data_IF_669864095809
#
_entry.id   IF_669864095809
#
_cell.length_a   1.000
_cell.length_b   1.000
_cell.length_c   1.000
_cell.angle_alpha   90.00
_cell.angle_beta   90.00
_cell.angle_gamma   90.00
#
_symmetry.space_group_name_H-M   'P 1'
#
loop_
_entity.id
_entity.type
_entity.pdbx_description
1 polymer ?
#
# COMPACT_ATOMS: atom_id res chain seq x y z
N UNK A 1 44.32 -30.50 -9.60
CA UNK A 1 43.39 -29.58 -8.23
C UNK A 1 42.62 -28.91 -8.85
N UNK A 2 41.51 -28.82 -8.10
CA UNK A 2 40.21 -28.17 -8.20
C UNK A 2 40.82 -26.65 -8.91
N UNK A 3 39.68 -25.88 -9.39
CA UNK A 3 38.28 -25.44 -9.11
C UNK A 3 37.34 -25.61 -10.31
N UNK A 4 36.14 -25.72 -10.07
CA UNK A 4 35.07 -25.46 -10.91
C UNK A 4 33.97 -24.38 -10.03
N UNK A 5 34.13 -23.29 -10.94
CA UNK A 5 33.86 -22.37 -10.39
C UNK A 5 31.80 -22.12 -10.85
N UNK A 6 31.18 -22.58 -10.19
CA UNK A 6 29.91 -22.19 -10.14
C UNK A 6 29.50 -20.96 -10.00
N UNK A 7 28.83 -20.50 -11.29
CA UNK A 7 28.00 -19.07 -11.15
C UNK A 7 26.46 -19.36 -11.12
N UNK A 8 26.11 -19.19 -9.76
CA UNK A 8 25.06 -19.18 -9.35
C UNK A 8 23.75 -18.19 -10.38
N UNK A 9 23.68 -18.18 -11.52
CA UNK A 9 22.98 -17.12 -12.05
C UNK A 9 21.19 -16.88 -11.44
N UNK A 10 20.54 -16.01 -10.81
CA UNK A 10 19.73 -16.04 -10.11
C UNK A 10 18.30 -15.44 -11.31
N UNK A 11 18.07 -16.20 -12.08
CA UNK A 11 16.99 -16.27 -12.98
C UNK A 11 15.60 -15.86 -11.56
N UNK A 12 15.11 -15.19 -12.29
CA UNK A 12 13.65 -14.85 -11.40
C UNK A 12 12.99 -15.49 -12.22
N UNK A 13 13.07 -17.17 -11.36
CA UNK A 13 11.57 -18.06 -11.50
C UNK A 13 10.52 -17.35 -11.03
N UNK A 14 9.59 -17.09 -12.04
CA UNK A 14 7.86 -16.78 -12.00
C UNK A 14 7.80 -18.79 -11.80
N UNK A 15 7.75 -19.19 -10.05
CA UNK A 15 6.84 -20.01 -9.84
C UNK A 15 4.78 -19.80 -10.25
N UNK A 16 4.29 -19.58 -11.33
CA UNK A 16 3.17 -19.41 -11.04
C UNK A 16 2.74 -20.96 -10.69
N UNK A 17 2.17 -21.22 -9.51
CA UNK A 17 1.35 -22.30 -9.43
C UNK A 17 0.50 -22.11 -10.24
N UNK A 18 0.25 -23.17 -10.28
CA UNK A 18 -0.64 -23.71 -11.97
C UNK A 18 -2.67 -23.16 -11.89
N UNK A 19 -2.38 -22.92 -13.06
CA UNK A 19 -3.66 -21.78 -13.27
C UNK A 19 -4.13 -21.02 -14.47
N UNK A 20 -3.55 -21.73 -15.74
CA UNK A 20 -3.28 -20.91 -16.92
C UNK A 20 -4.49 -20.82 -17.57
N UNK A 21 -6.23 -21.58 -16.60
CA UNK A 21 -7.41 -21.15 -17.54
C UNK A 21 -7.95 -20.51 -16.27
N UNK A 22 -7.42 -19.84 -15.15
CA UNK A 22 -8.15 -19.60 -13.63
C UNK A 22 -7.85 -18.30 -13.83
N UNK A 23 -6.83 -17.23 -14.48
CA UNK A 23 -6.58 -15.95 -14.42
C UNK A 23 -7.52 -15.15 -15.36
N UNK A 24 -7.83 -16.17 -16.68
CA UNK A 24 -8.58 -15.11 -17.50
C UNK A 24 -10.14 -15.44 -17.29
N UNK A 25 -10.53 -16.44 -16.84
CA UNK A 25 -11.71 -16.54 -15.41
C UNK A 25 -11.54 -15.97 -14.53
N UNK A 26 -10.69 -15.33 -13.52
CA UNK A 26 -10.81 -14.67 -12.75
C UNK A 26 -10.93 -13.31 -13.18
N UNK A 27 -9.94 -12.40 -14.07
CA UNK A 27 -10.61 -11.20 -14.79
C UNK A 27 -11.82 -11.46 -15.52
N UNK A 28 -12.17 -12.00 -16.00
CA UNK A 28 -13.50 -11.80 -16.53
C UNK A 28 -14.72 -12.58 -15.15
N UNK A 29 -14.16 -12.73 -14.09
CA UNK A 29 -15.50 -12.82 -13.15
C UNK A 29 -15.26 -11.45 -12.40
N UNK A 30 -14.34 -10.36 -12.18
CA UNK A 30 -14.30 -9.44 -11.79
C UNK A 30 -14.79 -8.14 -12.43
N UNK A 31 -15.23 -8.71 -13.95
CA UNK A 31 -15.14 -7.73 -15.15
C UNK A 31 -17.03 -7.75 -15.16
N UNK A 32 -17.41 -8.94 -14.71
CA UNK A 32 -18.75 -9.43 -14.93
C UNK A 32 -19.55 -8.80 -13.75
N UNK A 33 -18.78 -8.98 -12.58
CA UNK A 33 -19.37 -8.33 -11.20
C UNK A 33 -19.19 -7.17 -10.97
N UNK A 34 -20.42 -6.28 -12.00
CA UNK A 34 -20.33 -4.81 -11.91
C UNK A 34 -20.26 -3.95 -10.66
N UNK A 35 -20.82 -4.91 -9.58
CA UNK A 35 -21.00 -4.53 -7.84
C UNK A 35 -19.69 -4.50 -7.29
N UNK A 36 -18.75 -5.32 -7.75
CA UNK A 36 -17.77 -6.51 -6.66
C UNK A 36 -17.05 -5.28 -7.25
N UNK A 37 -16.50 -4.62 -8.10
CA UNK A 37 -15.74 -3.20 -8.04
C UNK A 37 -16.19 -1.72 -7.04
N UNK A 38 -17.23 -2.09 -7.10
CA UNK A 38 -17.69 -1.20 -6.15
C UNK A 38 -17.32 -1.30 -4.48
N UNK A 39 -17.32 0.01 -3.79
CA UNK A 39 -16.47 0.16 -2.42
C UNK A 39 -17.64 -0.56 -1.78
N UNK A 40 -19.29 -1.00 -1.86
CA UNK A 40 -20.25 -1.43 -1.88
C UNK A 40 -19.74 -2.85 -1.22
N UNK A 41 -19.78 -3.10 0.26
CA UNK A 41 -19.48 -4.59 0.39
C UNK A 41 -20.47 -5.68 0.32
N UNK A 42 -22.09 -5.13 0.42
CA UNK A 42 -23.09 -5.46 0.33
C UNK A 42 -23.40 -6.49 -1.15
N UNK A 43 -22.42 -5.42 -1.92
CA UNK A 43 -22.19 -5.90 -3.37
C UNK A 43 -22.24 -7.19 -3.58
N UNK A 44 -21.37 -7.89 -2.59
CA UNK A 44 -20.97 -9.26 -2.71
C UNK A 44 -21.61 -10.23 -2.90
N UNK A 45 -22.80 -9.87 -2.13
CA UNK A 45 -24.50 -10.57 -2.29
C UNK A 45 -24.82 -10.49 -3.60
N UNK A 46 -24.79 -9.58 -4.09
CA UNK A 46 -25.74 -8.98 -5.49
C UNK A 46 -25.22 -9.52 -6.84
N UNK A 47 -23.61 -9.63 -6.59
CA UNK A 47 -22.88 -10.26 -7.76
C UNK A 47 -21.50 -10.99 -6.75
N UNK A 48 -21.30 -12.17 -6.98
CA UNK A 48 -20.86 -12.96 -6.21
C UNK A 48 -19.03 -13.46 -6.44
N UNK A 49 -18.38 -13.20 -6.35
CA UNK A 49 -17.00 -14.06 -6.59
C UNK A 49 -17.23 -14.98 -6.88
N UNK A 50 -16.72 -15.95 -8.09
CA UNK A 50 -16.25 -17.46 -7.68
C UNK A 50 -15.28 -17.68 -6.42
N UNK A 51 -15.58 -18.49 -5.50
CA UNK A 51 -14.38 -19.31 -4.77
C UNK A 51 -12.89 -18.85 -5.36
N UNK A 52 -12.01 -18.49 -4.79
CA UNK A 52 -10.92 -18.27 -5.51
C UNK A 52 -9.77 -18.18 -4.20
N UNK A 53 -8.75 -18.04 -4.28
CA UNK A 53 -7.34 -17.78 -3.27
C UNK A 53 -6.18 -17.39 -4.33
N UNK A 54 -5.50 -16.83 -4.24
CA UNK A 54 -4.62 -16.09 -4.99
C UNK A 54 -3.31 -15.90 -4.14
N UNK A 55 -2.33 -16.24 -4.50
CA UNK A 55 -0.83 -15.87 -3.63
C UNK A 55 0.02 -15.35 -4.82
N UNK A 56 0.49 -14.06 -4.45
CA UNK A 56 1.87 -13.64 -5.68
C UNK A 56 2.83 -12.92 -4.08
N UNK A 57 4.06 -13.38 -5.06
CA UNK A 57 5.09 -12.94 -4.73
C UNK A 57 5.71 -11.93 -6.04
N UNK A 58 6.76 -10.64 -5.77
CA UNK A 58 6.78 -9.93 -6.40
C UNK A 58 8.06 -9.35 -6.24
N UNK A 59 9.23 -9.19 -7.06
CA UNK A 59 10.25 -8.88 -6.66
C UNK A 59 10.66 -7.52 -7.43
N UNK A 60 10.58 -6.35 -7.58
CA UNK A 60 10.75 -5.31 -8.10
C UNK A 60 11.75 -4.45 -7.86
N UNK A 61 13.37 -3.85 -8.93
CA UNK A 61 13.72 -3.43 -8.91
C UNK A 61 14.03 -1.92 -10.01
N UNK A 62 14.09 -0.89 -9.72
CA UNK A 62 14.14 0.44 -10.49
C UNK A 62 15.05 1.00 -10.25
N UNK A 63 15.90 1.73 -10.94
CA UNK A 63 17.42 2.98 -11.13
C UNK A 63 17.19 3.44 -12.36
N UNK A 64 17.85 4.43 -12.16
CA UNK A 64 18.47 5.66 -13.04
C UNK A 64 17.63 6.91 -13.25
N UNK A 65 18.34 7.97 -13.59
CA UNK A 65 18.06 9.42 -13.49
C UNK A 65 17.04 9.92 -13.73
N UNK A 66 15.80 9.50 -14.65
CA UNK A 66 15.02 9.63 -15.04
C UNK A 66 13.88 9.20 -14.10
N UNK A 67 13.62 10.11 -13.01
CA UNK A 67 12.59 9.96 -11.83
C UNK A 67 12.53 11.72 -11.41
N UNK A 68 11.43 11.58 -10.52
CA UNK A 68 11.56 12.90 -9.78
C UNK A 68 12.88 12.44 -8.60
N UNK A 69 12.64 13.51 -7.92
CA UNK A 69 14.29 13.79 -6.79
C UNK A 69 13.39 13.18 -5.77
N UNK A 70 12.65 13.31 -4.99
CA UNK A 70 12.10 12.79 -4.24
C UNK A 70 11.69 11.36 -3.95
N UNK A 71 12.19 10.40 -5.52
CA UNK A 71 12.15 9.32 -5.31
C UNK A 71 13.57 8.48 -5.46
N UNK A 72 13.90 7.56 -4.60
CA UNK A 72 15.73 7.31 -4.77
C UNK A 72 16.25 6.77 -6.33
N UNK A 73 17.46 7.04 -6.19
CA UNK A 73 18.46 6.71 -7.41
C UNK A 73 18.32 5.04 -8.16
N UNK A 74 18.12 4.06 -6.64
CA UNK A 74 17.84 2.95 -6.57
C UNK A 74 16.94 2.57 -5.70
N UNK A 75 15.45 1.72 -6.21
CA UNK A 75 14.30 1.53 -5.08
C UNK A 75 14.68 -0.31 -5.72
N UNK A 76 14.52 -1.00 -4.74
CA UNK A 76 14.11 -2.12 -4.71
C UNK A 76 12.67 -2.36 -3.55
N UNK A 77 12.10 -3.14 -4.09
CA UNK A 77 10.74 -3.90 -3.77
C UNK A 77 10.59 -5.58 -3.48
N UNK A 78 10.43 -5.79 -2.68
CA UNK A 78 9.87 -7.41 -2.35
C UNK A 78 8.00 -7.24 -1.67
N UNK A 79 7.49 -7.51 -2.89
CA UNK A 79 5.85 -7.44 -2.45
C UNK A 79 5.30 -9.27 -2.29
N UNK A 80 4.59 -8.99 -1.38
CA UNK A 80 3.97 -10.06 -0.75
C UNK A 80 2.39 -10.10 -0.93
N UNK A 81 1.79 -10.30 -1.60
CA UNK A 81 0.05 -10.11 -2.05
C UNK A 81 -0.87 -11.59 -1.68
N UNK A 82 -1.54 -11.69 -0.83
CA UNK A 82 -2.79 -13.06 -0.89
C UNK A 82 -4.15 -12.32 -0.65
N UNK A 83 -4.71 -13.10 -1.59
CA UNK A 83 -6.71 -12.61 -2.47
C UNK A 83 -7.18 -13.49 -1.85
N UNK A 84 -8.19 -13.53 -1.19
CA UNK A 84 -9.29 -14.80 -1.76
C UNK A 84 -10.72 -14.46 -1.36
N UNK A 85 -11.36 -15.45 -2.06
CA UNK A 85 -12.75 -15.14 -1.50
C UNK A 85 -13.36 -16.68 -1.46
N UNK A 86 -14.43 -16.71 -0.66
CA UNK A 86 -14.80 -17.33 -0.04
C UNK A 86 -16.47 -17.41 0.27
N UNK A 87 -17.65 -18.51 0.15
CA UNK A 87 -19.08 -18.75 0.98
C UNK A 87 -18.64 -19.39 1.71
N UNK A 88 -19.24 -18.87 3.16
CA UNK A 88 -19.70 -19.73 4.38
C UNK A 88 -20.89 -20.06 4.54
N UNK A 89 -21.95 -20.88 4.39
CA UNK A 89 -23.05 -20.71 4.46
C UNK A 89 -23.93 -19.52 3.96
N UNK A 90 -24.66 -18.55 4.31
CA UNK A 90 -25.39 -17.29 3.72
C UNK A 90 -23.93 -16.29 3.64
N UNK A 91 -23.16 -16.14 4.30
CA UNK A 91 -22.22 -15.20 4.63
C UNK A 91 -21.34 -15.63 3.23
N UNK A 92 -20.71 -14.39 2.28
CA UNK A 92 -19.60 -14.29 1.88
C UNK A 92 -18.67 -13.03 1.99
N UNK A 93 -17.55 -13.78 2.13
CA UNK A 93 -15.93 -13.31 3.17
C UNK A 93 -15.45 -13.10 1.47
N UNK A 94 -14.24 -12.02 1.87
CA UNK A 94 -13.51 -11.50 1.05
C UNK A 94 -12.23 -11.09 1.38
N UNK A 95 -10.84 -11.40 1.39
CA UNK A 95 -9.95 -10.69 2.48
C UNK A 95 -8.99 -10.38 1.47
N UNK A 96 -7.82 -9.54 1.32
CA UNK A 96 -6.65 -9.49 0.80
C UNK A 96 -5.76 -8.69 1.76
N UNK A 97 -4.73 -9.75 2.13
CA UNK A 97 -3.14 -8.77 2.86
C UNK A 97 -1.94 -8.84 1.78
N UNK A 98 -1.85 -7.43 1.60
CA UNK A 98 -0.25 -7.16 1.44
C UNK A 98 0.82 -6.78 1.96
N UNK A 99 1.83 -7.14 2.18
CA UNK A 99 3.55 -6.69 2.68
C UNK A 99 4.34 -6.43 1.89
N UNK A 100 4.79 -5.39 1.56
CA UNK A 100 5.55 -4.66 0.87
C UNK A 100 7.02 -3.86 1.84
N UNK A 101 8.18 -4.29 1.31
CA UNK A 101 9.63 -4.08 2.06
C UNK A 101 10.16 -3.66 1.01
N UNK A 102 10.76 -2.17 1.02
CA UNK A 102 10.58 -0.81 0.24
C UNK A 102 12.13 -0.92 0.69
N UNK A 103 13.70 -0.82 -0.15
CA UNK A 103 14.91 0.06 -0.07
C UNK A 103 14.94 1.06 -1.15
N UNK A 104 15.03 2.57 -0.75
CA UNK A 104 14.69 3.22 -1.39
C UNK A 104 16.27 4.41 -1.26
N UNK A 105 17.32 4.29 -2.13
CA UNK A 105 18.39 4.50 -1.91
C UNK A 105 18.82 5.90 -2.95
N UNK A 106 19.40 7.29 -2.19
CA UNK A 106 19.72 8.35 -3.28
C UNK A 106 18.18 9.33 -3.41
N UNK A 107 17.28 8.97 -2.68
CA UNK A 107 16.00 10.24 -2.53
C UNK A 107 16.74 11.37 -1.87
N UNK A 108 16.39 12.78 -2.48
CA UNK A 108 16.45 13.53 -2.31
C UNK A 108 15.25 14.73 -1.93
N UNK A 109 15.38 15.93 -1.14
CA UNK A 109 14.25 16.57 -0.79
C UNK A 109 12.68 15.82 -0.12
N UNK A 110 13.78 14.85 0.89
CA UNK A 110 12.38 14.24 1.88
C UNK A 110 13.13 13.65 3.40
N UNK A 111 12.70 14.23 3.99
CA UNK A 111 13.56 13.84 5.24
C UNK A 111 12.41 13.74 6.24
N UNK A 112 11.36 13.86 5.70
CA UNK A 112 10.11 13.46 7.39
C UNK A 112 9.12 12.13 6.48
N UNK A 113 8.83 12.13 5.46
CA UNK A 113 7.52 11.44 5.14
C UNK A 113 7.73 10.23 4.78
N UNK A 114 7.40 9.19 4.74
CA UNK A 114 7.10 7.80 3.96
C UNK A 114 6.63 8.28 2.80
N UNK A 115 5.46 8.45 2.57
CA UNK A 115 5.01 8.77 0.79
C UNK A 115 5.58 10.72 1.01
N UNK A 116 6.33 10.88 0.22
CA UNK A 116 6.69 12.64 -0.04
C UNK A 116 5.41 12.77 -1.04
N UNK A 117 5.00 12.43 -2.12
CA UNK A 117 3.68 13.04 -2.90
C UNK A 117 2.39 12.82 -1.77
N UNK A 118 2.16 12.63 -0.75
CA UNK A 118 1.19 12.70 -0.44
C UNK A 118 0.49 14.08 -0.04
N UNK A 119 -0.48 14.08 -1.16
CA UNK A 119 -0.84 15.78 -1.39
C UNK A 119 -1.79 16.33 -0.19
N UNK A 120 -1.63 15.40 1.29
CA UNK A 120 -2.56 15.97 2.60
C UNK A 120 -1.42 17.07 3.24
N UNK A 121 -0.20 16.82 2.87
CA UNK A 121 0.69 17.67 3.45
C UNK A 121 0.99 18.71 2.42
N UNK A 122 0.27 19.90 3.36
CA UNK A 122 0.84 21.60 2.14
C UNK A 122 2.16 21.69 2.49
N UNK A 123 2.77 21.13 3.69
CA UNK A 123 4.46 21.68 4.11
C UNK A 123 5.42 20.51 3.86
N UNK A 124 6.11 20.42 3.23
CA UNK A 124 6.77 19.33 3.59
C UNK A 124 8.30 19.52 3.90
N UNK A 125 9.19 18.99 4.66
CA UNK A 125 10.54 19.11 5.39
C UNK A 125 11.36 18.43 3.99
N UNK A 126 12.24 18.97 3.85
CA UNK A 126 13.64 18.95 2.67
C UNK A 126 15.04 18.80 3.07
N UNK A 127 15.55 17.94 2.71
CA UNK A 127 17.40 18.34 3.16
C UNK A 127 17.68 17.99 1.54
N UNK A 128 19.06 18.63 1.66
CA UNK A 128 20.11 18.56 0.26
C UNK A 128 20.63 17.54 0.44
N UNK A 129 20.82 16.49 1.45
CA UNK A 129 21.20 15.27 1.43
C UNK A 129 20.61 14.12 0.65
N UNK A 130 21.65 13.51 0.01
CA UNK A 130 20.80 11.93 -0.73
C UNK A 130 20.28 10.91 0.45
N UNK A 131 19.06 10.91 0.80
CA UNK A 131 18.99 9.68 1.95
C UNK A 131 18.93 8.32 1.66
N UNK A 132 18.72 7.73 2.43
CA UNK A 132 18.18 6.31 2.23
C UNK A 132 17.21 5.75 2.87
N UNK A 133 16.13 5.46 2.39
CA UNK A 133 15.01 4.86 3.19
C UNK A 133 14.78 3.33 3.45
N UNK A 134 14.70 2.69 4.36
CA UNK A 134 13.99 1.13 4.28
C UNK A 134 12.92 1.55 4.83
N UNK A 135 11.40 1.12 4.05
CA UNK A 135 10.11 1.86 4.55
C UNK A 135 9.65 0.13 4.39
N UNK A 136 8.58 0.02 5.22
CA UNK A 136 7.44 -1.54 5.06
C UNK A 136 6.26 -0.45 5.49
N UNK A 137 5.12 -1.84 4.68
CA UNK A 137 3.59 -1.52 4.35
C UNK A 137 3.12 -2.70 4.59
N UNK A 138 2.05 -2.51 5.50
CA UNK A 138 0.93 -3.86 5.78
C UNK A 138 -0.69 -3.37 5.79
N UNK A 139 -1.13 -3.77 4.42
CA UNK A 139 -2.24 -3.22 3.79
C UNK A 139 -2.91 -4.55 4.40
N UNK A 140 -4.15 -4.29 5.11
CA UNK A 140 -5.53 -5.68 5.11
C UNK A 140 -7.00 -4.80 4.68
N UNK A 141 -7.19 -5.69 3.70
CA UNK A 141 -9.07 -5.60 3.78
C UNK A 141 -9.34 -6.31 3.79
N UNK A 142 -10.63 -6.22 4.21
CA UNK A 142 -11.81 -7.31 4.38
C UNK A 142 -13.00 -7.32 4.57
N UNK A 143 -13.89 -8.09 3.48
CA UNK A 143 -15.16 -7.48 3.43
C UNK A 143 -16.28 -9.23 3.56
N UNK A 144 -17.15 -8.65 4.35
CA UNK A 144 -18.06 -9.55 4.92
C UNK A 144 -19.23 -8.91 4.28
N UNK A 145 -20.55 -9.65 3.44
CA UNK A 145 -21.66 -9.77 2.95
C UNK A 145 -22.48 -10.95 3.19
N UNK A 146 -23.82 -10.42 3.69
CA UNK A 146 -24.90 -11.30 3.89
C UNK A 146 -26.05 -11.30 3.30
N UNK A 147 -26.89 -12.23 2.82
CA UNK A 147 -28.57 -11.42 2.43
C UNK A 147 -28.94 -11.52 3.88
N UNK A 148 -29.90 -10.31 4.11
CA UNK A 148 -30.84 -10.02 5.45
C UNK A 148 -31.95 -10.70 5.02
N UNK A 149 -32.64 -10.74 3.79
CA UNK A 149 -33.89 -11.20 3.16
C UNK A 149 -33.32 -11.78 1.88
N UNK A 150 -34.64 -11.96 0.68
CA UNK A 150 -34.14 -12.78 -0.88
C UNK A 150 -33.90 -10.33 -1.56
N UNK A 151 -34.44 -10.21 -1.10
CA UNK A 151 -33.94 -8.84 -1.47
C UNK A 151 -33.20 -7.48 -0.95
N UNK A 152 -33.09 -8.00 0.17
CA UNK A 152 -31.89 -7.19 0.97
C UNK A 152 -30.30 -7.76 1.30
N UNK A 153 -29.88 -7.13 0.97
CA UNK A 153 -28.45 -7.11 1.80
C UNK A 153 -27.56 -6.08 2.75
N UNK A 154 -26.74 -6.91 3.79
CA UNK A 154 -25.94 -6.14 4.08
C UNK A 154 -24.47 -6.46 4.15
N UNK A 155 -23.60 -5.43 4.33
CA UNK A 155 -22.01 -5.43 4.25
C UNK A 155 -21.17 -5.12 4.93
N UNK A 156 -19.82 -5.21 5.21
CA UNK A 156 -19.37 -4.64 6.05
C UNK A 156 -17.52 -4.71 5.64
N UNK A 157 -17.18 -3.92 5.19
CA UNK A 157 -16.03 -3.39 4.47
C UNK A 157 -15.12 -3.02 5.24
N UNK A 158 -13.95 -3.29 5.83
CA UNK A 158 -12.51 -2.57 7.21
C UNK A 158 -11.69 -2.81 6.51
N UNK A 159 -11.32 -1.43 5.67
CA UNK A 159 -9.43 -1.68 5.83
C UNK A 159 -8.88 -1.01 6.67
N UNK A 160 -6.88 -1.62 7.07
CA UNK A 160 -6.42 -1.42 7.91
C UNK A 160 -5.09 -1.09 6.97
N UNK A 161 -4.08 -0.31 7.38
CA UNK A 161 -2.93 0.22 6.56
C UNK A 161 -2.22 0.71 8.24
N UNK A 162 -1.03 0.34 7.90
CA UNK A 162 0.34 0.45 8.96
C UNK A 162 1.31 0.39 7.88
N UNK A 163 2.09 1.32 7.90
CA UNK A 163 3.21 2.25 7.51
C UNK A 163 4.30 2.17 8.29
N UNK A 164 5.77 1.94 7.78
CA UNK A 164 6.68 2.77 8.86
C UNK A 164 7.84 2.68 7.90
N UNK A 165 8.51 4.14 8.03
CA UNK A 165 9.68 4.43 7.12
C UNK A 165 11.01 5.02 8.17
N UNK A 166 11.98 4.40 7.79
CA UNK A 166 13.45 4.87 8.48
C UNK A 166 14.06 5.39 7.80
N UNK A 167 14.78 6.02 7.73
CA UNK A 167 16.02 7.27 7.05
C UNK A 167 16.85 6.57 7.95
N UNK A 168 17.99 6.24 7.15
CA UNK A 168 19.48 6.07 7.33
C UNK A 168 20.88 6.29 7.38
N UNK A 169 20.17 8.19 7.38
CA UNK A 169 21.61 9.12 7.19
C UNK A 169 20.86 10.30 7.32
N UNK A 170 21.81 10.91 8.17
CA UNK A 170 21.47 11.99 8.37
C UNK A 170 20.96 13.26 7.73
N UNK A 171 20.10 14.29 8.01
CA UNK A 171 19.21 13.97 9.25
C UNK A 171 17.92 12.72 9.09
N UNK A 172 18.20 11.77 10.12
CA UNK A 172 17.16 10.46 9.79
C UNK A 172 16.13 10.98 10.79
N UNK A 173 14.80 10.41 9.91
CA UNK A 173 13.67 10.51 10.73
C UNK A 173 12.71 9.03 10.46
N UNK A 174 12.01 8.85 11.54
CA UNK A 174 11.13 7.61 11.96
C UNK A 174 10.17 8.00 11.52
N UNK A 175 9.16 8.11 10.48
CA UNK A 175 7.78 8.01 9.72
C UNK A 175 6.41 6.94 10.28
N UNK A 176 5.62 7.02 10.94
CA UNK A 176 4.79 6.10 11.05
C UNK A 176 3.47 6.50 10.78
N UNK A 177 2.56 5.76 9.58
CA UNK A 177 1.60 5.87 9.30
C UNK A 177 0.28 4.60 9.89
N UNK A 178 -0.81 5.25 10.36
CA UNK A 178 -1.61 3.96 10.44
C UNK A 178 -2.87 4.70 9.67
N UNK A 179 -3.63 3.71 9.29
CA UNK A 179 -5.22 4.06 8.82
C UNK A 179 -6.55 2.86 9.06
N UNK A 180 -7.08 3.01 9.83
CA UNK A 180 -8.24 2.16 9.97
C UNK A 180 -9.80 2.80 9.12
N UNK A 181 -10.36 1.69 8.45
CA UNK A 181 -11.35 2.22 7.78
C UNK A 181 -12.34 1.62 7.52
N UNK A 182 -13.84 1.32 7.86
CA UNK A 182 -14.46 1.05 8.21
C UNK A 182 -16.02 0.98 7.12
N UNK A 183 -16.42 0.80 6.53
CA UNK A 183 -17.75 0.91 5.27
C UNK A 183 -18.79 0.05 5.67
N UNK A 184 -19.71 0.01 6.54
CA UNK A 184 -20.62 -0.56 6.23
C UNK A 184 -21.34 0.07 5.28
N UNK A 185 -22.21 -1.07 4.92
CA UNK A 185 -23.12 -1.17 3.16
C UNK A 185 -24.44 -1.67 3.83
N UNK A 186 -25.41 -1.20 2.62
CA UNK A 186 -26.69 -2.19 2.54
C UNK A 186 -27.06 -2.32 1.18
N UNK A 187 -27.44 -2.79 0.25
CA UNK A 187 -27.94 -2.85 -0.96
C UNK A 187 -29.55 -3.69 -1.32
N UNK A 188 -30.19 -3.44 -2.10
CA UNK A 188 -31.30 -3.67 -2.59
C UNK A 188 -31.46 -3.88 -3.88
N UNK A 189 -31.98 -5.55 -4.07
CA UNK A 189 -31.94 -6.23 -5.27
C UNK A 189 -33.53 -5.62 -5.47
N UNK A 190 -33.79 -5.11 -6.66
CA UNK A 190 -35.52 -4.61 -7.29
C UNK A 190 -35.05 -6.30 -8.53
N UNK A 191 -36.33 -5.84 -9.60
CA UNK A 191 -36.35 -7.00 -10.57
C UNK A 191 -35.49 -6.37 -11.66
N UNK A 192 -35.37 -4.51 -12.04
CA UNK A 192 -34.80 -4.33 -13.21
C UNK A 192 -33.20 -3.52 -12.98
N UNK A 193 -32.91 -3.78 -11.36
CA UNK A 193 -32.05 -3.32 -10.88
C UNK A 193 -31.22 -3.60 -9.52
N UNK A 194 -30.09 -3.35 -9.04
CA UNK A 194 -30.02 -2.79 -7.67
C UNK A 194 -29.44 -1.50 -7.27
N UNK A 195 -29.74 -1.17 -6.04
CA UNK A 195 -29.19 0.19 -5.22
C UNK A 195 -28.57 -0.35 -3.99
N UNK A 196 -27.73 0.85 -3.24
CA UNK A 196 -27.03 0.15 -2.49
C UNK A 196 -26.42 1.64 -2.11
N UNK A 197 -26.27 1.83 -0.55
CA UNK A 197 -25.62 2.82 0.08
C UNK A 197 -24.36 2.33 1.33
N UNK A 198 -23.47 3.13 1.43
CA UNK A 198 -22.64 2.89 2.07
C UNK A 198 -21.75 3.89 2.97
N UNK A 199 -22.32 4.07 4.44
CA UNK A 199 -21.55 4.38 5.51
C UNK A 199 -19.74 4.65 4.97
N UNK A 200 -18.90 5.86 5.73
CA UNK A 200 -17.81 5.66 5.70
C UNK A 200 -17.56 6.23 6.89
N UNK A 201 -16.66 5.43 7.62
CA UNK A 201 -15.79 6.06 8.94
C UNK A 201 -14.35 5.55 8.65
N UNK A 202 -13.54 6.85 8.72
CA UNK A 202 -12.05 6.94 8.92
C UNK A 202 -11.43 7.54 10.28
N UNK A 203 -10.16 6.55 10.53
CA UNK A 203 -9.14 6.81 11.45
C UNK A 203 -8.19 7.17 10.99
N UNK A 204 -7.26 7.97 11.06
CA UNK A 204 -5.78 8.50 10.41
C UNK A 204 -4.69 8.91 11.14
N UNK A 205 -3.86 8.51 11.46
CA UNK A 205 -3.03 8.60 12.35
C UNK A 205 -1.63 8.90 11.49
N UNK A 206 -0.85 10.04 11.39
CA UNK A 206 0.27 9.87 11.19
C UNK A 206 1.17 11.00 12.18
N UNK A 207 2.94 10.06 12.34
CA UNK A 207 3.71 10.80 12.66
C UNK A 207 5.59 10.60 12.27
N UNK A 208 5.96 11.40 12.47
CA UNK A 208 6.93 12.01 11.83
C UNK A 208 7.99 12.07 12.90
N UNK A 209 9.25 11.60 13.68
CA UNK A 209 9.93 11.73 14.57
C UNK A 209 11.34 12.12 14.10
N UNK A 210 12.13 13.06 13.88
CA UNK A 210 13.19 13.66 13.36
C UNK A 210 14.41 12.98 14.51
N UNK A 211 15.29 12.69 14.00
CA UNK A 211 16.82 12.49 15.27
C UNK A 211 17.99 12.76 14.28
N UNK A 212 19.07 12.58 15.01
CA UNK A 212 20.68 13.06 14.01
C UNK A 212 21.31 12.16 15.28
N UNK A 213 21.90 11.09 14.53
CA UNK A 213 23.25 10.28 15.18
C UNK A 213 24.00 11.06 15.72
N UNK A 214 24.81 12.22 15.01
CA UNK A 214 25.84 12.87 15.32
C UNK A 214 25.37 14.38 15.09
N UNK A 215 25.19 14.65 17.03
CA UNK A 215 24.52 16.37 17.37
C UNK A 215 25.81 17.03 17.10
N UNK A 216 27.14 16.87 16.45
CA UNK A 216 28.42 18.07 16.17
C UNK A 216 27.89 18.86 14.88
N UNK A 217 27.55 17.84 14.02
CA UNK A 217 27.07 18.34 12.60
C UNK A 217 25.86 18.96 12.38
N UNK A 218 25.91 19.86 11.98
CA UNK A 218 24.58 20.68 11.82
C UNK A 218 24.04 20.48 10.54
N UNK A 219 22.83 20.05 10.51
CA UNK A 219 21.55 19.63 9.37
C UNK A 219 21.10 20.24 9.13
N UNK A 220 21.27 20.92 7.31
CA UNK A 220 20.30 22.34 7.35
C UNK A 220 19.09 21.15 5.97
N UNK A 221 17.86 21.84 6.93
CA UNK A 221 16.64 21.57 6.78
C UNK A 221 15.74 22.40 6.50
N UNK A 222 14.83 22.35 5.44
CA UNK A 222 14.17 23.43 4.73
C UNK A 222 12.63 22.71 4.82
N UNK A 223 11.68 23.84 5.25
CA UNK A 223 10.46 23.98 4.97
C UNK A 223 9.62 24.01 3.79
N UNK A 224 9.53 23.22 3.05
CA UNK A 224 9.16 23.99 1.79
C UNK A 224 7.41 24.29 1.87
N UNK A 225 7.32 25.38 1.23
CA UNK A 225 5.43 26.39 1.48
C UNK A 225 5.14 26.30 0.46
N UNK A 226 5.17 25.54 -1.02
CA UNK A 226 5.06 25.38 -2.25
C UNK A 226 5.38 26.86 -2.68
N UNK A 227 4.72 26.77 -4.02
CA UNK A 227 5.24 28.08 -5.38
C UNK A 227 6.25 28.27 -5.02
N UNK A 228 7.74 27.85 -4.56
CA UNK A 228 9.24 27.76 -4.40
C UNK A 228 9.80 28.42 -3.84
N UNK A 229 8.47 28.58 -2.59
CA UNK A 229 9.05 29.33 -1.25
C UNK A 229 9.23 28.38 -0.35
N UNK A 230 10.62 28.58 0.48
CA UNK A 230 11.11 28.01 1.81
C UNK A 230 11.62 28.44 2.70
N UNK A 231 11.47 27.81 4.29
CA UNK A 231 11.92 28.43 5.32
C UNK A 231 13.02 27.55 5.67
N UNK A 232 14.39 28.16 5.69
CA UNK A 232 15.53 27.15 6.07
C UNK A 232 15.40 27.25 7.55
N UNK A 233 15.94 25.86 8.31
CA UNK A 233 16.35 25.96 9.74
C UNK A 233 17.39 24.85 9.73
N UNK A 234 18.01 24.81 11.16
CA UNK A 234 18.76 23.38 11.44
C UNK A 234 18.65 22.53 12.60
N UNK A 235 19.29 21.29 12.13
CA UNK A 235 18.92 20.62 12.89
C UNK A 235 20.15 20.09 13.36
N UNK A 236 20.22 19.81 14.45
CA UNK A 236 21.61 19.47 15.03
C UNK A 236 22.39 21.04 15.62
N UNK A 237 23.47 20.79 16.46
CA UNK A 237 23.89 21.76 16.95
C UNK A 237 23.90 22.15 18.45
N UNK A 238 25.36 21.74 19.18
CA UNK A 238 24.98 22.43 20.59
C UNK A 238 24.96 23.58 20.88
#
# INVERSE_FOLDING_TARGET
MKKCLLLLAFLPCVLAAQGGKDRTAFTLNELGALWSGSSNAAGLVLSPYGEFNVLDLRYGWQGGDYRPMQTGTSVSDIQFDTQGARQIGKVRLWGRFRYNNISDTGSSYNTLLYDPYDERFLYTAADTVAGAWKKQSYDMQFKAAMPLTESIAAGLHVKYTDRIAAGQIDPRAESYHYSVLVKPAVALKGEFGSIGLSGLYANTFERSTPSVSNTQVNQKVYLLKGLGNWVGEQVGGG
#
